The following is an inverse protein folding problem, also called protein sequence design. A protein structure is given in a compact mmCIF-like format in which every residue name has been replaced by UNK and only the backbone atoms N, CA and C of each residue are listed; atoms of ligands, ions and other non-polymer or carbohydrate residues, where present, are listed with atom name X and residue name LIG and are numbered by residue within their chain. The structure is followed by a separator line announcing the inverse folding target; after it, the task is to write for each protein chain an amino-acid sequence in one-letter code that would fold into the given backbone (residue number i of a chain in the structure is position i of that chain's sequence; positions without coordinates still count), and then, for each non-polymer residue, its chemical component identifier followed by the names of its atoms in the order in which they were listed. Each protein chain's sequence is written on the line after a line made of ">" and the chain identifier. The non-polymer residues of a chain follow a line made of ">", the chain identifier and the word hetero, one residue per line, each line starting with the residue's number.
data_IF_538503639749
#
_entry.id   IF_538503639749
#
_cell.length_a   1.000
_cell.length_b   1.000
_cell.length_c   1.000
_cell.angle_alpha   90.00
_cell.angle_beta   90.00
_cell.angle_gamma   90.00
#
_symmetry.space_group_name_H-M   'P 1'
#
loop_
_entity.id
_entity.type
_entity.pdbx_description
1 polymer ?
#
# COMPACT_ATOMS: atom_id res chain seq x y z
N UNK A 1 -81.09 -3.05 2.95
CA UNK A 1 -81.19 -2.01 2.70
C UNK A 1 -80.71 -0.74 3.39
N UNK A 2 -79.67 0.07 3.14
CA UNK A 2 -78.88 -0.25 1.89
C UNK A 2 -77.60 1.25 2.35
N UNK A 3 -76.86 1.45 0.98
CA UNK A 3 -75.53 2.27 0.71
C UNK A 3 -75.14 2.71 1.77
N UNK A 4 -73.83 2.51 1.69
CA UNK A 4 -72.53 3.38 1.64
C UNK A 4 -72.79 4.19 0.63
N UNK A 5 -71.89 5.61 0.84
CA UNK A 5 -70.66 6.02 0.30
C UNK A 5 -69.42 6.62 0.61
N UNK A 6 -68.57 5.84 -0.02
CA UNK A 6 -67.17 6.66 -0.51
C UNK A 6 -66.24 7.73 0.78
N UNK A 7 -65.26 7.30 0.86
CA UNK A 7 -64.20 8.03 0.22
C UNK A 7 -63.99 9.49 0.43
N UNK A 8 -62.96 9.98 1.67
CA UNK A 8 -61.96 10.78 1.77
C UNK A 8 -60.83 10.61 2.05
N UNK A 9 -59.36 10.90 1.67
CA UNK A 9 -58.15 10.41 1.57
C UNK A 9 -57.57 11.02 2.67
N UNK A 10 -56.43 10.52 3.18
CA UNK A 10 -55.13 10.68 4.01
C UNK A 10 -54.90 11.78 4.80
N UNK A 11 -53.50 11.39 5.49
CA UNK A 11 -52.64 12.19 5.91
C UNK A 11 -53.06 12.37 7.63
N UNK A 12 -52.06 12.38 8.69
CA UNK A 12 -50.38 11.93 8.79
C UNK A 12 -50.01 11.23 9.66
N UNK A 13 -48.66 10.82 9.75
CA UNK A 13 -47.95 10.42 10.54
C UNK A 13 -48.13 9.63 11.63
N UNK A 14 -47.84 8.05 11.28
CA UNK A 14 -47.77 6.99 12.65
C UNK A 14 -46.36 7.23 13.42
N UNK A 15 -46.36 7.12 14.58
CA UNK A 15 -44.93 7.06 15.66
C UNK A 15 -44.19 6.65 14.73
N UNK A 16 -42.86 7.83 15.44
CA UNK A 16 -41.53 7.31 14.06
C UNK A 16 -40.58 5.82 14.50
N UNK A 17 -40.41 5.35 13.39
CA UNK A 17 -39.80 4.26 13.37
C UNK A 17 -38.21 4.19 13.90
N UNK A 18 -37.94 4.22 15.19
CA UNK A 18 -36.48 4.37 15.98
C UNK A 18 -36.01 2.98 15.46
N UNK A 19 -35.46 3.37 13.72
CA UNK A 19 -34.28 2.59 13.41
C UNK A 19 -33.50 2.65 14.43
N UNK A 20 -33.04 1.44 15.18
CA UNK A 20 -32.13 0.93 16.06
C UNK A 20 -30.60 1.49 14.90
N UNK A 21 -30.24 2.51 15.30
CA UNK A 21 -28.45 3.10 14.57
C UNK A 21 -27.86 1.12 15.05
N UNK A 22 -27.36 0.83 13.71
CA UNK A 22 -27.08 -0.22 13.94
C UNK A 22 -25.23 -0.21 14.27
N UNK A 23 -25.25 -0.61 15.78
CA UNK A 23 -23.38 -0.40 16.34
C UNK A 23 -23.23 -1.03 14.95
N UNK A 24 -22.29 -0.98 14.12
CA UNK A 24 -21.84 -2.00 13.23
C UNK A 24 -20.99 -2.47 13.66
N UNK A 25 -20.84 -3.40 14.63
CA UNK A 25 -19.69 -4.38 14.88
C UNK A 25 -18.87 -4.70 13.81
N UNK A 26 -17.56 -4.03 13.71
CA UNK A 26 -16.40 -4.18 12.95
C UNK A 26 -15.92 -5.04 13.65
N UNK A 27 -16.35 -6.67 13.26
CA UNK A 27 -15.86 -7.26 13.81
C UNK A 27 -14.06 -7.43 12.77
N UNK A 28 -13.43 -7.10 13.59
CA UNK A 28 -12.34 -6.86 13.41
C UNK A 28 -11.62 -8.26 12.33
N UNK A 29 -12.23 -8.52 10.95
CA UNK A 29 -11.45 -9.09 10.23
C UNK A 29 -10.44 -7.67 9.96
N UNK A 30 -9.18 -8.08 10.49
CA UNK A 30 -7.63 -7.36 10.07
C UNK A 30 -7.16 -7.69 8.81
N UNK A 31 -8.15 -7.47 7.40
CA UNK A 31 -7.10 -7.81 6.49
C UNK A 31 -5.63 -7.91 7.01
N UNK A 32 -4.97 -9.07 7.62
CA UNK A 32 -3.71 -8.91 7.86
C UNK A 32 -2.30 -8.80 7.32
N UNK A 33 -2.80 -7.93 5.82
CA UNK A 33 -1.49 -7.62 5.14
C UNK A 33 -1.75 -5.99 4.33
N UNK A 34 -1.12 -5.35 4.63
CA UNK A 34 -1.08 -3.79 4.07
C UNK A 34 -0.10 -3.62 3.20
N UNK A 35 -0.98 -2.63 2.27
CA UNK A 35 -0.68 -2.54 1.01
C UNK A 35 0.37 -1.35 1.26
N UNK A 36 1.95 -1.43 0.81
CA UNK A 36 3.50 -0.55 0.41
C UNK A 36 3.58 -0.17 -0.46
N UNK A 37 4.25 1.09 -0.82
CA UNK A 37 5.43 1.84 -1.89
C UNK A 37 6.86 1.95 -0.98
N UNK A 38 7.61 1.01 -1.62
CA UNK A 38 9.09 0.90 -1.43
C UNK A 38 9.85 2.01 -2.64
N UNK A 39 9.69 3.33 -2.53
CA UNK A 39 10.95 3.81 -3.27
C UNK A 39 12.73 3.97 -3.26
N UNK A 40 13.55 3.31 -3.66
CA UNK A 40 14.97 3.62 -3.46
C UNK A 40 15.53 4.25 -4.48
N UNK A 41 16.67 4.58 -4.29
CA UNK A 41 17.83 5.40 -4.75
C UNK A 41 19.11 4.49 -4.70
N UNK A 42 19.58 4.00 -5.91
CA UNK A 42 21.25 3.19 -5.34
C UNK A 42 21.99 4.17 -6.99
N UNK A 43 23.45 3.37 -5.91
CA UNK A 43 25.14 3.83 -6.45
C UNK A 43 24.34 3.65 -8.10
N UNK A 44 25.10 5.00 -8.88
CA UNK A 44 25.13 4.72 -10.35
C UNK A 44 26.27 4.11 -10.90
N UNK A 45 27.09 3.74 -9.97
CA UNK A 45 28.31 2.83 -10.70
C UNK A 45 28.48 1.59 -11.05
N UNK A 46 26.48 0.65 -10.61
CA UNK A 46 26.18 -0.72 -11.19
C UNK A 46 26.09 -1.18 -12.48
N UNK A 47 27.29 -1.94 -12.66
CA UNK A 47 26.66 -2.35 -14.57
C UNK A 47 25.29 -3.24 -14.73
N UNK A 48 24.80 -3.38 -15.70
CA UNK A 48 23.08 -3.58 -16.11
C UNK A 48 22.78 -4.94 -16.05
N UNK A 49 24.03 -6.34 -15.27
CA UNK A 49 23.69 -7.28 -14.61
C UNK A 49 23.39 -7.10 -13.46
N UNK A 50 24.35 -5.87 -12.70
CA UNK A 50 24.23 -5.81 -11.18
C UNK A 50 23.01 -5.27 -10.73
N UNK A 51 22.66 -4.31 -11.82
CA UNK A 51 21.31 -3.36 -11.44
C UNK A 51 20.20 -5.07 -11.78
N UNK A 52 20.19 -5.44 -12.25
CA UNK A 52 19.34 -6.66 -12.45
C UNK A 52 19.04 -8.13 -11.10
N UNK A 53 20.69 -7.89 -10.54
CA UNK A 53 20.31 -8.74 -9.74
C UNK A 53 20.14 -8.29 -8.08
N UNK A 54 20.64 -6.71 -8.28
CA UNK A 54 19.33 -6.04 -7.63
C UNK A 54 18.50 -5.63 -7.32
N UNK A 55 17.59 -5.58 -8.59
CA UNK A 55 16.39 -5.49 -8.55
C UNK A 55 15.95 -6.94 -7.67
N UNK A 56 15.86 -7.91 -8.12
CA UNK A 56 16.04 -9.49 -7.63
C UNK A 56 15.95 -9.60 -6.28
N UNK A 57 17.07 -8.66 -5.65
CA UNK A 57 17.74 -8.86 -4.12
C UNK A 57 16.32 -8.15 -3.60
N UNK A 58 15.92 -7.27 -3.73
CA UNK A 58 14.72 -6.01 -3.23
C UNK A 58 13.97 -6.98 -3.44
N UNK A 59 13.17 -7.59 -4.13
CA UNK A 59 12.42 -8.75 -3.99
C UNK A 59 11.82 -9.98 -3.20
N UNK A 60 13.24 -10.45 -3.34
CA UNK A 60 13.60 -11.64 -2.08
C UNK A 60 13.52 -10.92 -1.02
N UNK A 61 13.58 -10.05 -0.83
CA UNK A 61 13.94 -9.33 1.13
C UNK A 61 12.03 -9.18 0.95
N UNK A 62 11.43 -8.76 0.28
CA UNK A 62 10.09 -8.82 1.02
C UNK A 62 9.45 -10.33 0.88
N UNK A 63 9.78 -11.12 0.09
CA UNK A 63 9.23 -12.85 -0.45
C UNK A 63 9.76 -13.32 1.36
N UNK A 64 10.90 -13.04 1.70
CA UNK A 64 11.86 -14.01 2.91
C UNK A 64 10.83 -13.08 3.79
N UNK A 65 10.39 -12.11 4.00
CA UNK A 65 9.43 -11.60 5.18
C UNK A 65 8.12 -11.98 4.97
N UNK A 66 8.06 -12.91 4.50
CA UNK A 66 6.48 -13.33 3.62
C UNK A 66 5.53 -12.23 2.99
N UNK A 67 5.81 -11.18 2.13
CA UNK A 67 5.70 -10.63 1.59
C UNK A 67 5.35 -10.61 0.01
N UNK A 68 4.46 -10.57 -0.60
CA UNK A 68 3.63 -10.68 -1.77
C UNK A 68 4.46 -9.34 -2.57
N UNK A 69 5.35 -8.85 -3.39
CA UNK A 69 5.24 -8.63 -4.17
C UNK A 69 4.05 -8.28 -5.91
N UNK A 70 3.79 -7.26 -5.49
CA UNK A 70 2.37 -6.78 -6.34
C UNK A 70 2.79 -6.04 -8.24
N UNK A 71 4.28 -5.32 -7.66
CA UNK A 71 4.53 -4.31 -8.68
C UNK A 71 5.98 -3.77 -8.73
N UNK A 72 7.20 -4.25 -9.83
CA UNK A 72 8.09 -3.42 -9.81
C UNK A 72 8.16 -2.64 -10.76
N UNK A 73 8.95 -1.50 -10.81
CA UNK A 73 9.58 -0.54 -11.92
C UNK A 73 10.90 -0.93 -11.81
N UNK A 74 11.34 -0.56 -13.48
CA UNK A 74 12.46 -1.13 -13.70
C UNK A 74 13.28 0.55 -13.13
N UNK A 75 14.68 -0.38 -13.17
CA UNK A 75 15.79 0.92 -12.66
C UNK A 75 15.88 2.07 -13.76
N UNK A 76 15.63 3.45 -13.48
CA UNK A 76 15.91 4.53 -14.25
C UNK A 76 16.91 5.40 -13.93
N UNK A 77 17.90 5.58 -14.80
CA UNK A 77 18.67 6.70 -14.17
C UNK A 77 18.37 8.00 -14.11
N UNK A 78 18.43 8.54 -12.86
CA UNK A 78 18.19 10.14 -12.59
C UNK A 78 18.97 10.75 -12.34
N UNK A 79 18.66 12.37 -12.13
CA UNK A 79 20.06 13.11 -12.20
C UNK A 79 18.94 13.69 -10.73
N UNK A 80 19.72 14.11 -9.43
CA UNK A 80 19.32 14.72 -8.17
C UNK A 80 19.36 16.34 -8.50
N UNK A 81 18.36 16.79 -7.64
CA UNK A 81 18.36 18.09 -7.08
C UNK A 81 19.82 18.64 -6.25
N UNK A 82 20.39 17.53 -5.71
CA UNK A 82 21.52 17.56 -4.77
C UNK A 82 22.02 16.73 -4.62
N UNK A 83 23.45 17.09 -4.54
CA UNK A 83 24.57 15.61 -4.18
C UNK A 83 24.02 14.42 -2.87
N UNK A 84 23.47 13.24 -3.06
CA UNK A 84 24.17 12.24 -1.99
C UNK A 84 25.03 11.56 -2.31
N UNK A 85 25.82 11.43 -1.23
CA UNK A 85 27.39 10.78 -0.91
C UNK A 85 28.28 11.42 -2.38
N UNK A 86 28.23 12.38 -2.42
CA UNK A 86 28.97 13.20 -3.93
C UNK A 86 28.74 12.78 -4.93
N UNK A 87 27.25 12.02 -5.21
CA UNK A 87 26.58 11.44 -6.59
C UNK A 87 25.37 12.60 -7.14
N UNK A 88 25.23 12.78 -8.17
CA UNK A 88 24.54 13.65 -9.01
C UNK A 88 23.40 12.92 -9.89
N UNK A 89 23.88 11.61 -10.22
CA UNK A 89 23.02 10.55 -11.17
C UNK A 89 23.23 9.10 -9.93
N UNK A 90 21.98 8.82 -9.97
CA UNK A 90 21.47 7.73 -9.34
C UNK A 90 20.38 6.91 -10.15
N UNK A 91 20.63 5.59 -10.03
CA UNK A 91 19.14 5.41 -10.26
C UNK A 91 18.18 4.84 -8.96
N UNK A 92 16.59 5.06 -9.75
CA UNK A 92 15.68 4.97 -8.74
C UNK A 92 14.52 4.26 -9.36
N UNK A 93 14.25 3.55 -8.66
CA UNK A 93 12.65 2.05 -8.55
C UNK A 93 11.93 2.40 -7.55
N UNK A 94 10.80 1.74 -7.66
CA UNK A 94 9.58 2.00 -7.18
C UNK A 94 9.30 0.62 -7.25
N UNK A 95 8.68 -0.06 -5.59
CA UNK A 95 8.27 -1.63 -5.39
C UNK A 95 6.82 -1.20 -4.68
N UNK A 96 5.68 -1.89 -5.51
CA UNK A 96 4.51 -1.84 -4.24
C UNK A 96 4.51 -3.57 -4.28
N UNK A 97 3.86 -3.54 -2.49
CA UNK A 97 3.73 -4.80 -2.13
C UNK A 97 3.05 -4.90 -0.95
N UNK A 98 2.87 -6.31 -0.79
CA UNK A 98 2.07 -6.43 0.62
C UNK A 98 3.05 -7.46 1.62
N UNK A 99 2.57 -6.81 2.80
CA UNK A 99 3.21 -7.18 4.07
C UNK A 99 2.51 -7.22 5.46
N UNK A 100 2.96 -8.02 6.09
CA UNK A 100 2.03 -8.16 6.97
C UNK A 100 2.85 -6.57 7.98
N UNK A 101 2.59 -5.77 8.96
CA UNK A 101 2.92 -4.83 9.42
C UNK A 101 3.59 -4.76 10.05
N UNK A 102 3.81 -5.94 11.14
CA UNK A 102 4.47 -6.66 12.08
C UNK A 102 6.26 -7.14 11.46
N UNK A 103 5.89 -6.92 10.51
CA UNK A 103 7.35 -7.85 9.57
C UNK A 103 8.19 -6.36 8.94
N UNK A 104 7.51 -5.30 8.79
CA UNK A 104 8.11 -3.97 8.42
C UNK A 104 9.07 -3.90 8.36
N UNK A 105 10.09 -3.97 10.34
CA UNK A 105 11.46 -3.46 10.39
C UNK A 105 11.95 -4.40 10.26
N UNK A 106 11.68 -6.07 10.01
CA UNK A 106 12.77 -6.27 9.48
C UNK A 106 13.31 -6.59 8.12
N UNK A 107 12.24 -6.19 7.05
CA UNK A 107 12.54 -5.45 5.80
C UNK A 107 13.68 -4.26 6.03
N UNK A 108 12.81 -3.24 6.76
CA UNK A 108 13.72 -2.15 6.41
C UNK A 108 15.69 -2.22 7.00
N UNK A 109 15.46 -3.22 8.14
CA UNK A 109 16.86 -4.11 8.69
C UNK A 109 17.65 -4.07 7.50
N UNK A 110 17.10 -4.84 6.73
CA UNK A 110 17.47 -5.83 5.29
C UNK A 110 17.87 -4.52 4.33
N UNK A 111 17.25 -3.77 3.98
CA UNK A 111 17.16 -2.37 3.11
C UNK A 111 18.61 -1.88 3.64
N UNK A 112 18.45 -1.11 4.90
CA UNK A 112 19.26 -0.46 5.66
C UNK A 112 21.09 -1.22 5.73
N UNK A 113 20.88 -2.29 5.66
CA UNK A 113 22.32 -3.38 5.50
C UNK A 113 23.00 -3.14 4.13
N UNK A 114 22.07 -3.15 3.00
CA UNK A 114 22.45 -2.97 1.63
C UNK A 114 23.11 -1.64 1.49
N UNK A 115 24.49 -1.66 1.92
CA UNK A 115 25.23 -0.42 1.22
C UNK A 115 24.99 0.47 -0.41
N UNK A 116 24.65 -0.10 -1.27
CA UNK A 116 24.01 0.03 -2.58
C UNK A 116 23.10 0.68 -2.52
N UNK A 117 22.23 0.95 -1.68
CA UNK A 117 21.33 2.29 -1.20
C UNK A 117 21.36 3.46 -0.70
N UNK A 118 21.73 4.12 -1.39
CA UNK A 118 21.75 5.50 -0.68
C UNK A 118 20.75 6.58 0.07
N UNK A 119 19.13 5.87 -0.55
CA UNK A 119 18.28 6.15 -0.19
C UNK A 119 17.16 5.77 0.02
N UNK A 120 16.04 5.14 1.01
CA UNK A 120 14.80 4.65 0.86
C UNK A 120 13.62 4.83 1.71
#
# INVERSE_FOLDING_TARGET
>A
MGKSPRAGLAKDSGPGIYSPKRRRNRVQNLDSMKLYELTYLILPDLADEELKAFSQKIDNFVQTEEGIVKKASSLMKRKLGYLIEKKEIVYSAALNFQLNPEKIENLEKKLKAEKSILRY
#
